data_IF_500553376115
#
_entry.id   IF_500553376115
#
_cell.length_a   1.000
_cell.length_b   1.000
_cell.length_c   1.000
_cell.angle_alpha   90.00
_cell.angle_beta   90.00
_cell.angle_gamma   90.00
#
_symmetry.space_group_name_H-M   'P 1'
#
loop_
_entity.id
_entity.type
_entity.pdbx_description
1 polymer ?
#
# COMPACT_ATOMS: atom_id res chain seq x y z
N UNK A 1 -37.36 -2.77 -81.13
CA UNK A 1 -36.17 -2.60 -81.14
C UNK A 1 -35.96 -3.72 -79.81
N UNK A 2 -35.75 -4.98 -80.21
CA UNK A 2 -33.77 -4.91 -80.23
C UNK A 2 -33.58 -4.81 -78.80
N UNK A 3 -33.29 -6.07 -77.57
CA UNK A 3 -31.94 -6.85 -78.00
C UNK A 3 -31.41 -6.62 -76.70
N UNK A 4 -30.08 -7.75 -75.56
CA UNK A 4 -30.19 -8.95 -76.32
C UNK A 4 -29.42 -9.79 -74.96
N UNK A 5 -29.95 -10.70 -74.37
CA UNK A 5 -28.67 -12.05 -73.89
C UNK A 5 -27.51 -11.39 -73.19
N UNK A 6 -26.79 -11.82 -72.11
CA UNK A 6 -26.75 -13.71 -71.84
C UNK A 6 -25.96 -13.83 -70.82
N UNK A 7 -26.83 -14.93 -70.07
CA UNK A 7 -25.82 -16.13 -69.80
C UNK A 7 -24.87 -15.78 -68.07
N UNK A 8 -24.93 -16.53 -67.16
CA UNK A 8 -24.20 -17.04 -66.13
C UNK A 8 -23.04 -18.18 -66.78
N UNK A 9 -21.94 -18.91 -65.79
CA UNK A 9 -22.00 -18.79 -64.47
C UNK A 9 -20.62 -18.51 -64.02
N UNK A 10 -20.01 -19.01 -62.91
CA UNK A 10 -20.10 -20.08 -62.00
C UNK A 10 -19.77 -19.51 -60.56
N UNK A 11 -19.46 -20.28 -59.08
CA UNK A 11 -19.71 -21.99 -58.70
C UNK A 11 -18.86 -22.65 -58.45
N UNK A 12 -18.37 -22.86 -56.98
CA UNK A 12 -18.22 -23.87 -55.92
C UNK A 12 -17.42 -22.89 -54.76
N UNK A 13 -17.83 -23.53 -53.75
CA UNK A 13 -18.69 -24.95 -52.83
C UNK A 13 -18.25 -24.69 -51.69
N UNK A 14 -19.10 -25.87 -50.78
CA UNK A 14 -19.16 -26.18 -49.51
C UNK A 14 -18.89 -24.99 -48.64
N UNK A 15 -19.62 -24.99 -47.41
CA UNK A 15 -20.31 -25.92 -46.56
C UNK A 15 -20.98 -25.82 -45.83
N UNK A 16 -22.35 -26.33 -45.11
CA UNK A 16 -23.29 -26.41 -44.03
C UNK A 16 -22.28 -26.27 -42.52
N UNK A 17 -22.76 -25.45 -42.10
CA UNK A 17 -22.65 -25.88 -40.54
C UNK A 17 -23.04 -25.35 -39.44
N UNK A 18 -24.57 -26.34 -39.08
CA UNK A 18 -25.40 -25.81 -38.74
C UNK A 18 -24.81 -26.24 -37.10
N UNK A 19 -24.59 -24.87 -36.20
CA UNK A 19 -24.45 -24.92 -34.63
C UNK A 19 -25.40 -25.06 -34.00
N UNK A 20 -26.22 -26.23 -34.36
CA UNK A 20 -27.32 -26.24 -32.95
C UNK A 20 -26.80 -27.47 -31.89
N UNK A 21 -26.40 -26.86 -30.94
CA UNK A 21 -26.32 -28.26 -29.48
C UNK A 21 -25.51 -27.74 -28.83
N UNK A 22 -26.49 -27.86 -27.21
CA UNK A 22 -25.35 -27.93 -25.90
C UNK A 22 -24.72 -26.86 -25.73
N UNK A 23 -25.67 -25.63 -24.95
CA UNK A 23 -25.30 -24.76 -23.97
C UNK A 23 -25.50 -26.30 -22.85
N UNK A 24 -24.24 -26.95 -22.75
CA UNK A 24 -23.70 -28.18 -21.01
C UNK A 24 -23.08 -27.04 -20.04
N UNK A 25 -23.79 -26.84 -19.26
CA UNK A 25 -23.15 -25.81 -17.77
C UNK A 25 -22.43 -26.68 -17.44
N UNK A 26 -21.10 -25.92 -17.70
CA UNK A 26 -19.34 -26.42 -17.15
C UNK A 26 -18.87 -24.92 -16.84
N UNK A 27 -19.29 -24.20 -15.70
CA UNK A 27 -18.37 -23.39 -14.94
C UNK A 27 -17.53 -23.10 -14.50
N UNK A 28 -16.56 -24.04 -15.37
CA UNK A 28 -14.57 -23.91 -15.16
C UNK A 28 -14.35 -22.53 -15.75
N UNK A 29 -13.97 -21.68 -15.04
CA UNK A 29 -12.62 -20.75 -15.11
C UNK A 29 -11.72 -21.37 -16.35
N UNK A 30 -11.61 -21.05 -18.01
CA UNK A 30 -10.84 -21.63 -18.75
C UNK A 30 -9.45 -21.58 -17.55
N UNK A 31 -8.15 -22.72 -17.83
CA UNK A 31 -6.94 -22.71 -16.47
C UNK A 31 -6.48 -21.36 -17.44
N UNK A 32 -6.03 -20.37 -16.22
CA UNK A 32 -4.99 -19.65 -16.31
C UNK A 32 -4.40 -20.01 -16.67
N UNK A 33 -3.23 -18.91 -18.02
CA UNK A 33 -2.04 -19.89 -18.84
C UNK A 33 -1.28 -19.53 -17.80
N UNK A 34 -0.49 -20.82 -17.65
CA UNK A 34 1.09 -20.88 -16.25
C UNK A 34 1.46 -19.46 -16.75
N UNK A 35 1.68 -18.98 -15.54
CA UNK A 35 2.56 -17.74 -15.47
C UNK A 35 4.27 -17.89 -15.80
N UNK A 36 4.44 -17.45 -16.97
CA UNK A 36 5.89 -17.09 -17.27
C UNK A 36 6.98 -16.68 -16.13
N UNK A 37 8.24 -17.62 -15.34
CA UNK A 37 9.34 -16.57 -14.61
C UNK A 37 9.25 -15.23 -14.74
N UNK A 38 9.52 -14.14 -13.71
CA UNK A 38 10.14 -13.06 -14.21
C UNK A 38 10.96 -13.36 -14.63
N UNK A 39 11.65 -12.31 -15.29
CA UNK A 39 13.70 -11.79 -15.84
C UNK A 39 14.02 -11.63 -14.30
N UNK A 40 15.59 -11.80 -14.12
CA UNK A 40 16.26 -11.95 -12.75
C UNK A 40 15.62 -10.25 -12.56
N UNK A 41 14.73 -10.20 -11.42
CA UNK A 41 14.75 -9.31 -10.09
C UNK A 41 15.53 -9.56 -9.04
N UNK A 42 16.68 -9.74 -8.71
CA UNK A 42 17.62 -10.00 -7.50
C UNK A 42 17.69 -8.84 -6.94
N UNK A 43 18.67 -7.82 -7.50
CA UNK A 43 18.81 -6.20 -6.50
C UNK A 43 18.79 -5.49 -7.65
N UNK A 44 18.74 -4.00 -6.89
CA UNK A 44 19.02 -2.80 -7.68
C UNK A 44 19.89 -2.12 -6.63
N UNK A 45 20.99 -1.06 -6.72
CA UNK A 45 21.27 -0.35 -6.37
C UNK A 45 20.79 0.14 -4.86
N UNK A 46 19.41 0.47 -5.11
CA UNK A 46 18.48 1.13 -3.81
C UNK A 46 18.50 -0.20 -3.05
N UNK A 47 18.08 -1.47 -3.40
CA UNK A 47 18.34 -2.47 -2.33
C UNK A 47 19.32 -3.19 -2.39
N UNK A 48 20.22 -3.34 -2.62
CA UNK A 48 21.61 -4.18 -2.51
C UNK A 48 21.54 -4.37 -1.03
N UNK A 49 22.21 -5.96 -1.07
CA UNK A 49 22.42 -6.67 0.10
C UNK A 49 23.62 -5.89 1.06
N UNK A 50 23.13 -5.87 1.82
CA UNK A 50 23.82 -6.19 3.36
C UNK A 50 24.22 -6.61 3.96
N UNK A 51 25.11 -6.49 5.27
CA UNK A 51 25.25 -7.24 6.31
C UNK A 51 24.05 -7.12 7.13
N UNK A 52 23.41 -6.50 7.48
CA UNK A 52 22.26 -5.88 8.23
C UNK A 52 21.17 -6.59 7.81
N UNK A 53 21.16 -6.54 6.13
CA UNK A 53 19.94 -7.67 5.38
C UNK A 53 19.82 -8.98 5.38
N UNK A 54 21.28 -9.08 5.33
CA UNK A 54 21.02 -10.64 5.07
C UNK A 54 21.12 -11.31 6.41
N UNK A 55 21.56 -10.64 7.36
CA UNK A 55 21.25 -11.17 8.89
C UNK A 55 19.65 -11.51 9.22
N UNK A 56 18.88 -10.36 8.86
CA UNK A 56 17.54 -10.22 8.95
C UNK A 56 16.61 -11.40 8.17
N UNK A 57 17.15 -11.80 7.01
CA UNK A 57 17.06 -12.27 6.31
C UNK A 57 16.89 -14.56 6.61
N UNK A 58 18.43 -13.96 6.76
CA UNK A 58 18.85 -15.21 7.67
C UNK A 58 17.85 -15.96 8.90
N UNK A 59 17.60 -14.65 9.66
CA UNK A 59 16.74 -14.98 11.20
C UNK A 59 15.49 -15.02 10.47
N UNK A 60 14.40 -14.93 9.79
CA UNK A 60 13.67 -14.64 9.38
C UNK A 60 13.35 -16.26 8.34
N UNK A 61 14.20 -17.17 7.25
CA UNK A 61 14.87 -17.93 6.47
C UNK A 61 14.43 -18.94 8.06
N UNK A 62 15.51 -18.72 8.79
CA UNK A 62 15.28 -19.92 9.95
C UNK A 62 14.67 -20.09 11.17
N UNK A 63 13.30 -19.22 10.91
CA UNK A 63 11.76 -18.89 11.81
C UNK A 63 11.22 -19.40 10.91
N UNK A 64 11.12 -19.41 9.57
CA UNK A 64 9.76 -19.69 8.52
C UNK A 64 10.12 -21.14 7.73
N UNK A 65 11.61 -21.49 8.27
CA UNK A 65 11.87 -22.84 7.15
C UNK A 65 11.67 -22.72 5.74
N UNK A 66 10.89 -23.78 4.85
CA UNK A 66 10.48 -24.08 4.09
C UNK A 66 8.79 -23.45 3.49
N UNK A 67 8.46 -22.70 4.47
CA UNK A 67 6.96 -21.87 3.89
C UNK A 67 7.37 -20.93 3.46
N UNK A 68 7.24 -20.25 1.91
CA UNK A 68 7.55 -19.15 1.17
C UNK A 68 6.28 -17.78 1.97
N UNK A 69 5.18 -18.77 2.16
CA UNK A 69 4.47 -17.14 2.82
C UNK A 69 5.30 -16.98 4.37
N UNK A 70 5.60 -17.87 5.18
CA UNK A 70 5.79 -17.69 6.58
C UNK A 70 7.10 -16.80 6.44
N UNK A 71 7.66 -17.02 5.32
CA UNK A 71 8.97 -16.15 4.79
C UNK A 71 8.25 -14.75 4.66
N UNK A 72 7.67 -14.92 3.62
CA UNK A 72 6.93 -13.40 3.39
C UNK A 72 7.09 -12.41 4.60
N UNK A 73 5.95 -13.08 5.01
CA UNK A 73 5.15 -12.49 6.40
C UNK A 73 6.21 -12.25 7.46
N UNK A 74 6.79 -13.41 7.90
CA UNK A 74 8.34 -13.43 8.36
C UNK A 74 9.31 -11.67 8.10
N UNK A 75 9.55 -11.29 6.88
CA UNK A 75 10.30 -10.38 6.20
C UNK A 75 8.99 -9.02 6.84
N UNK A 76 8.37 -9.38 6.60
CA UNK A 76 7.14 -7.69 6.43
C UNK A 76 7.34 -7.34 8.07
N UNK A 77 6.98 -9.07 8.96
CA UNK A 77 7.41 -8.39 10.60
C UNK A 77 8.24 -8.11 10.84
N UNK A 78 9.69 -8.28 10.45
CA UNK A 78 11.16 -8.03 10.76
C UNK A 78 10.93 -6.41 10.81
N UNK A 79 10.51 -6.07 9.26
CA UNK A 79 10.43 -4.84 9.39
C UNK A 79 10.11 -3.72 10.07
N UNK A 80 8.30 -3.90 10.43
CA UNK A 80 7.48 -3.48 11.40
C UNK A 80 7.91 -4.14 12.97
N UNK A 81 8.39 -4.48 13.33
CA UNK A 81 9.49 -5.05 14.90
C UNK A 81 10.26 -4.17 14.80
N UNK A 82 11.37 -4.06 14.12
CA UNK A 82 12.99 -3.84 14.42
C UNK A 82 13.20 -2.50 13.29
N UNK A 83 12.60 -1.44 12.87
CA UNK A 83 12.83 -0.79 12.28
C UNK A 83 11.94 0.27 13.27
N UNK A 84 12.35 1.49 13.29
CA UNK A 84 11.43 2.42 14.32
C UNK A 84 11.25 3.83 13.06
N UNK A 85 9.90 4.34 13.38
CA UNK A 85 9.88 5.07 12.62
C UNK A 85 10.27 6.49 13.14
N UNK A 86 10.53 7.38 12.06
CA UNK A 86 11.34 8.75 12.38
C UNK A 86 10.95 10.12 11.20
N UNK A 87 9.92 10.61 11.83
CA UNK A 87 9.59 11.63 11.16
C UNK A 87 10.53 12.58 11.03
N UNK A 88 11.60 13.24 11.62
CA UNK A 88 13.17 13.85 11.47
C UNK A 88 13.33 13.62 9.69
N UNK A 89 13.04 12.35 9.23
CA UNK A 89 14.17 11.64 7.79
C UNK A 89 12.35 12.12 6.86
N UNK A 90 11.58 12.78 6.75
CA UNK A 90 10.99 12.95 5.89
C UNK A 90 11.11 13.68 4.20
N UNK A 91 11.96 14.39 4.53
CA UNK A 91 13.05 15.29 3.45
C UNK A 91 13.78 14.12 3.08
N UNK A 92 14.32 13.12 3.60
CA UNK A 92 15.18 12.27 2.36
C UNK A 92 14.26 10.87 1.68
N UNK A 93 12.61 11.05 1.60
CA UNK A 93 11.87 9.74 1.31
C UNK A 93 12.11 9.61 -0.03
N UNK A 94 12.64 8.59 -0.53
CA UNK A 94 13.36 8.51 -2.12
C UNK A 94 14.63 8.41 -2.05
N UNK A 95 15.50 9.09 -0.89
CA UNK A 95 16.87 9.24 -1.16
C UNK A 95 17.75 8.16 -0.64
N UNK A 96 16.77 7.18 0.38
CA UNK A 96 17.39 6.26 1.15
C UNK A 96 17.67 5.21 0.63
N UNK A 97 18.95 4.42 0.35
CA UNK A 97 18.75 2.82 0.34
C UNK A 97 18.32 2.10 0.81
N UNK A 98 18.49 0.81 1.20
CA UNK A 98 17.35 -0.25 1.91
C UNK A 98 18.58 -0.83 3.30
N UNK A 99 19.82 -0.72 2.67
CA UNK A 99 21.31 -0.49 3.37
C UNK A 99 21.20 0.43 4.82
N UNK A 100 21.11 1.49 4.17
CA UNK A 100 20.71 2.77 5.35
C UNK A 100 19.61 2.77 6.33
N UNK A 101 18.19 2.34 5.76
CA UNK A 101 17.38 1.53 6.70
C UNK A 101 17.12 0.92 7.79
N UNK A 102 18.31 0.03 7.11
CA UNK A 102 19.01 -1.65 7.88
C UNK A 102 19.50 -1.15 9.46
N UNK A 103 20.45 -0.04 8.94
CA UNK A 103 21.88 0.17 9.68
C UNK A 103 21.04 1.24 10.73
N UNK A 104 20.85 2.67 10.04
CA UNK A 104 19.77 3.60 11.44
C UNK A 104 18.41 3.18 11.92
N UNK A 105 17.83 1.74 11.30
CA UNK A 105 16.97 1.16 12.18
C UNK A 105 16.04 2.16 12.08
N UNK A 106 15.65 3.02 11.12
CA UNK A 106 14.55 3.89 10.89
C UNK A 106 13.70 4.05 9.60
N UNK A 107 12.52 4.11 9.50
CA UNK A 107 11.66 4.45 7.98
C UNK A 107 11.10 5.84 8.14
N UNK A 108 10.62 6.52 6.82
CA UNK A 108 9.66 7.42 6.89
C UNK A 108 8.96 6.81 5.72
N UNK A 109 7.33 6.66 5.54
CA UNK A 109 6.58 6.58 4.58
C UNK A 109 6.10 5.21 4.51
N UNK A 110 5.34 5.55 2.89
CA UNK A 110 5.36 4.09 2.00
C UNK A 110 6.12 3.52 1.54
N UNK A 111 6.98 4.75 1.07
CA UNK A 111 8.73 4.38 0.61
C UNK A 111 9.24 3.30 1.34
N UNK A 112 9.49 3.76 2.39
CA UNK A 112 10.97 3.18 2.92
C UNK A 112 10.53 1.80 3.64
N UNK A 113 8.97 1.56 4.20
CA UNK A 113 8.36 0.01 4.24
C UNK A 113 8.41 -0.69 3.18
N UNK A 114 8.31 -0.32 1.91
CA UNK A 114 8.19 -0.79 0.50
C UNK A 114 9.54 -1.09 0.17
N UNK A 115 10.86 -0.19 0.49
CA UNK A 115 11.85 -0.39 -0.01
C UNK A 115 12.77 -1.38 0.87
N UNK A 116 12.64 -1.51 2.25
CA UNK A 116 13.03 -2.56 3.17
C UNK A 116 12.49 -3.64 3.78
N UNK A 117 10.98 -3.80 3.19
CA UNK A 117 10.10 -5.31 2.86
C UNK A 117 10.91 -5.92 1.06
N UNK A 118 11.08 -5.00 0.14
CA UNK A 118 11.17 -5.38 -0.98
C UNK A 118 12.88 -6.26 -1.25
N UNK A 119 13.71 -5.40 -0.38
CA UNK A 119 15.39 -5.71 -0.54
C UNK A 119 15.28 -6.97 0.53
N UNK A 120 14.41 -7.40 2.23
CA UNK A 120 14.02 -8.52 2.26
C UNK A 120 13.78 -9.99 1.68
N UNK A 121 12.45 -9.25 0.98
CA UNK A 121 11.87 -10.19 -0.45
C UNK A 121 13.09 -10.96 -1.06
N UNK A 122 14.05 -9.78 -1.45
CA UNK A 122 14.92 -10.17 -2.25
C UNK A 122 16.63 -11.29 -1.66
N UNK A 123 16.47 -10.74 -0.61
CA UNK A 123 17.73 -11.59 0.14
C UNK A 123 17.07 -12.59 0.45
N UNK A 124 15.90 -12.94 1.03
CA UNK A 124 14.96 -13.75 1.04
C UNK A 124 14.95 -15.34 -0.23
N UNK A 125 15.68 -14.74 -1.53
CA UNK A 125 15.60 -15.36 -2.58
C UNK A 125 14.64 -15.03 -3.77
N UNK A 126 13.27 -14.27 -3.57
CA UNK A 126 12.30 -13.96 -3.63
C UNK A 126 12.47 -12.73 -4.88
N UNK A 127 12.00 -13.36 -6.39
CA UNK A 127 11.80 -11.95 -7.03
C UNK A 127 11.32 -11.08 -7.21
N UNK A 128 10.90 -9.59 -6.85
CA UNK A 128 10.20 -9.00 -6.63
C UNK A 128 10.68 -7.53 -7.12
N UNK A 129 9.67 -6.54 -7.52
CA UNK A 129 9.51 -5.03 -7.63
C UNK A 129 8.42 -3.89 -7.39
N UNK A 130 8.75 -2.75 -7.27
CA UNK A 130 7.74 -2.15 -7.13
C UNK A 130 6.49 -2.02 -8.32
N UNK A 131 4.92 -1.64 -7.83
CA UNK A 131 4.01 -1.10 -8.45
C UNK A 131 3.68 0.05 -7.62
N UNK A 132 3.96 0.79 -8.39
CA UNK A 132 3.44 2.37 -7.80
C UNK A 132 2.07 2.95 -8.42
N UNK A 133 1.16 3.64 -7.69
CA UNK A 133 -0.11 3.60 -7.72
C UNK A 133 -0.75 5.13 -7.92
N UNK A 134 -1.99 5.75 -8.28
CA UNK A 134 -2.09 7.07 -7.28
C UNK A 134 -3.20 6.91 -7.19
N UNK A 135 -4.14 7.04 -5.83
CA UNK A 135 -5.12 6.78 -5.29
C UNK A 135 -6.03 8.07 -6.12
N UNK A 136 -7.15 7.14 -6.23
CA UNK A 136 -8.12 7.38 -7.28
C UNK A 136 -9.25 8.51 -6.36
N UNK A 137 -9.37 8.51 -5.33
CA UNK A 137 -9.81 9.51 -3.77
C UNK A 137 -9.17 10.84 -3.76
N UNK A 138 -7.98 11.02 -3.91
CA UNK A 138 -6.93 12.23 -4.42
C UNK A 138 -7.64 12.63 -6.02
N UNK A 139 -7.33 11.74 -7.40
CA UNK A 139 -7.56 12.46 -8.40
C UNK A 139 -8.53 13.04 -8.32
N UNK A 140 -9.71 12.15 -7.93
CA UNK A 140 -11.31 13.36 -7.73
C UNK A 140 -11.34 14.51 -6.88
N UNK A 141 -10.50 14.72 -5.97
CA UNK A 141 -10.12 16.00 -5.31
C UNK A 141 -9.58 16.90 -6.17
N UNK A 142 -8.09 16.12 -6.71
CA UNK A 142 -7.24 17.41 -7.45
C UNK A 142 -7.84 17.59 -9.02
N UNK A 143 -8.84 16.79 -9.21
CA UNK A 143 -9.87 17.49 -10.59
C UNK A 143 -10.48 18.92 -10.12
N UNK A 144 -10.71 19.21 -8.67
CA UNK A 144 -11.80 19.90 -8.29
C UNK A 144 -10.83 21.41 -7.52
N UNK A 145 -10.00 20.34 -7.42
CA UNK A 145 -8.66 21.38 -6.55
C UNK A 145 -7.41 21.15 -6.98
N UNK A 146 -6.16 21.68 -7.56
CA UNK A 146 -4.93 21.43 -8.12
C UNK A 146 -3.69 21.45 -6.82
N UNK A 147 -4.38 22.57 -6.03
CA UNK A 147 -3.62 22.27 -4.80
C UNK A 147 -3.90 21.17 -3.84
N UNK A 148 -4.97 20.45 -4.03
CA UNK A 148 -4.47 18.97 -3.03
C UNK A 148 -3.75 18.21 -3.29
N UNK A 149 -3.08 18.02 -2.36
CA UNK A 149 -1.66 17.10 -1.72
C UNK A 149 -1.40 16.05 -2.47
N UNK A 150 -0.49 15.28 -3.28
CA UNK A 150 -0.78 14.35 -3.98
C UNK A 150 -0.60 13.33 -3.13
N UNK A 151 -1.40 11.90 -3.64
CA UNK A 151 -1.58 10.43 -3.04
C UNK A 151 -1.58 9.69 -3.87
N UNK A 152 -0.48 8.75 -3.55
CA UNK A 152 -0.33 7.75 -4.43
C UNK A 152 -0.14 6.16 -3.25
N UNK A 153 0.45 5.19 -3.67
CA UNK A 153 0.89 4.15 -3.11
C UNK A 153 2.26 3.28 -3.51
N UNK A 154 2.76 2.84 -2.94
CA UNK A 154 4.04 1.78 -2.85
C UNK A 154 3.47 0.19 -2.50
N UNK A 155 3.41 -0.78 -3.91
CA UNK A 155 3.25 -2.02 -3.52
C UNK A 155 4.35 -2.66 -3.83
N UNK A 156 4.63 -4.03 -3.12
CA UNK A 156 5.46 -4.94 -4.19
C UNK A 156 4.57 -6.12 -4.73
N UNK A 157 5.27 -6.43 -6.09
CA UNK A 157 4.98 -7.42 -6.55
C UNK A 157 6.09 -8.47 -5.92
N UNK A 158 5.87 -9.95 -5.68
CA UNK A 158 6.37 -10.71 -5.15
C UNK A 158 6.10 -12.03 -5.87
N UNK A 159 7.18 -13.02 -6.35
CA UNK A 159 6.66 -14.15 -7.56
C UNK A 159 7.62 -15.11 -6.41
N UNK A 160 6.33 -16.17 -6.35
CA UNK A 160 6.23 -17.22 -5.37
C UNK A 160 5.68 -18.34 -5.99
N UNK A 161 6.46 -19.56 -5.48
CA UNK A 161 5.15 -20.97 -6.33
C UNK A 161 4.98 -20.70 -8.09
N UNK A 162 5.42 -20.42 -8.52
CA UNK A 162 5.23 -20.24 -9.90
C UNK A 162 4.10 -18.76 -10.21
N UNK A 163 3.82 -18.33 -9.48
CA UNK A 163 2.52 -16.80 -9.64
C UNK A 163 3.17 -15.62 -8.80
N UNK A 164 2.62 -14.34 -9.31
CA UNK A 164 3.08 -13.35 -8.66
C UNK A 164 1.93 -12.92 -7.44
N UNK A 165 2.72 -12.69 -6.39
CA UNK A 165 1.56 -11.76 -4.62
C UNK A 165 1.93 -10.42 -5.01
N UNK A 166 0.50 -9.55 -4.27
CA UNK A 166 0.87 -8.50 -3.88
C UNK A 166 1.02 -8.12 -2.84
N UNK A 167 2.06 -7.74 -2.18
CA UNK A 167 2.06 -7.28 -0.92
C UNK A 167 1.96 -5.83 -0.91
N UNK A 168 1.47 -5.17 0.68
CA UNK A 168 1.20 -4.29 0.71
C UNK A 168 2.00 -3.63 1.90
N UNK A 169 3.06 -3.33 2.03
CA UNK A 169 4.01 -3.14 3.00
C UNK A 169 3.35 -2.26 4.11
N UNK A 170 2.66 -0.98 3.70
CA UNK A 170 1.58 -0.61 4.97
C UNK A 170 0.63 -1.06 5.67
N UNK A 171 -0.01 -1.60 5.21
CA UNK A 171 -0.86 -2.93 5.23
C UNK A 171 -0.61 -4.12 6.21
N UNK A 172 0.24 -4.52 6.16
CA UNK A 172 1.01 -5.41 6.06
C UNK A 172 0.25 -7.13 5.95
N UNK A 173 0.17 -7.22 4.39
CA UNK A 173 -1.12 -8.22 4.02
C UNK A 173 -0.01 -8.38 2.46
N UNK A 174 -0.29 -9.90 2.28
CA UNK A 174 -0.05 -10.59 0.81
C UNK A 174 -1.13 -10.98 0.55
N UNK A 175 -1.77 -10.35 -1.03
CA UNK A 175 -3.02 -10.17 -1.70
C UNK A 175 -2.65 -11.56 -2.31
N UNK A 176 -3.32 -12.74 -2.14
CA UNK A 176 -2.67 -14.04 -3.08
C UNK A 176 -4.16 -14.20 -4.43
N UNK A 177 -3.59 -14.25 -5.69
CA UNK A 177 -4.81 -14.23 -6.50
C UNK A 177 -5.20 -12.99 -7.57
N UNK A 178 -4.32 -11.99 -6.67
CA UNK A 178 -4.33 -10.76 -7.88
C UNK A 178 -3.95 -10.92 -9.25
N UNK A 179 -4.41 -9.72 -10.14
CA UNK A 179 -4.25 -9.95 -11.47
C UNK A 179 -3.05 -8.88 -11.79
N UNK A 180 -1.71 -8.93 -12.20
CA UNK A 180 -1.24 -8.25 -12.36
C UNK A 180 -1.40 -7.41 -13.64
N UNK A 181 -2.75 -7.67 -14.34
CA UNK A 181 -3.07 -6.91 -15.66
C UNK A 181 -4.05 -5.63 -14.78
N UNK A 182 -4.48 -5.92 -13.88
CA UNK A 182 -5.70 -5.32 -13.24
C UNK A 182 -5.12 -4.07 -13.01
N UNK A 183 -6.17 -2.54 -13.65
CA UNK A 183 -5.74 -1.20 -13.59
C UNK A 183 -5.94 -1.03 -12.05
N UNK A 184 -6.47 -1.49 -11.32
CA UNK A 184 -6.94 -1.35 -9.96
C UNK A 184 -6.84 -1.99 -8.95
N UNK A 185 -5.85 -1.20 -7.60
CA UNK A 185 -5.46 -2.12 -6.69
C UNK A 185 -5.95 -1.85 -5.33
N UNK A 186 -6.01 -2.61 -4.56
CA UNK A 186 -6.61 -2.57 -2.91
C UNK A 186 -6.35 -0.82 -2.55
N UNK A 187 -7.01 -0.67 -2.02
CA UNK A 187 -7.45 0.42 -1.23
C UNK A 187 -7.28 1.75 -2.16
N UNK A 188 -8.41 1.92 -3.04
CA UNK A 188 -8.76 2.30 -3.70
C UNK A 188 -7.04 3.67 -4.69
N UNK A 189 -6.37 2.42 -5.55
CA UNK A 189 -5.23 2.59 -6.08
C UNK A 189 -5.60 2.06 -7.58
N UNK A 190 -4.98 3.26 -8.49
CA UNK A 190 -5.28 3.17 -10.01
C UNK A 190 -3.43 2.59 -10.25
N UNK A 191 -3.14 1.43 -11.25
CA UNK A 191 -1.98 1.40 -11.41
C UNK A 191 -1.27 2.47 -12.10
N UNK A 192 -0.33 2.51 -11.84
CA UNK A 192 0.75 3.84 -12.73
C UNK A 192 2.06 2.96 -13.89
N UNK A 193 2.87 2.45 -13.31
CA UNK A 193 4.28 1.79 -13.93
C UNK A 193 4.42 0.67 -12.79
N UNK A 194 5.06 -0.27 -13.18
CA UNK A 194 6.38 -1.13 -12.10
C UNK A 194 7.78 -0.21 -12.18
N UNK A 195 8.58 -0.68 -11.56
CA UNK A 195 10.06 -0.45 -11.16
C UNK A 195 10.54 -0.86 -10.73
N UNK A 196 12.27 -1.54 -10.37
CA UNK A 196 13.30 -2.21 -10.12
C UNK A 196 13.19 -1.74 -8.65
N UNK A 197 13.14 -0.50 -8.30
CA UNK A 197 12.67 0.70 -7.06
C UNK A 197 11.96 1.73 -7.12
N UNK A 198 12.85 2.86 -6.48
CA UNK A 198 12.71 4.02 -6.68
C UNK A 198 13.35 4.62 -7.90
N UNK A 199 14.35 4.35 -7.50
CA UNK A 199 15.43 5.24 -8.20
C UNK A 199 15.46 4.71 -9.76
N UNK A 200 15.23 3.46 -10.18
CA UNK A 200 14.81 2.82 -11.31
C UNK A 200 13.47 3.38 -11.74
N UNK A 201 12.75 3.83 -11.18
CA UNK A 201 11.16 4.60 -11.44
C UNK A 201 11.45 6.29 -11.78
N UNK A 202 12.54 7.05 -11.68
CA UNK A 202 13.09 7.81 -11.62
C UNK A 202 12.71 9.05 -10.39
N UNK A 203 12.65 8.24 -9.36
CA UNK A 203 11.65 8.63 -8.09
C UNK A 203 12.78 8.86 -6.96
N UNK A 204 13.66 10.29 -6.76
CA UNK A 204 14.89 10.68 -6.40
C UNK A 204 14.40 12.10 -5.18
N UNK A 205 13.63 12.20 -4.97
CA UNK A 205 12.52 13.20 -4.00
C UNK A 205 11.22 13.33 -3.99
N UNK A 206 11.05 13.26 -3.29
CA UNK A 206 9.25 13.87 -2.65
C UNK A 206 8.51 14.33 -3.69
N UNK A 207 9.17 15.78 -4.39
CA UNK A 207 9.04 16.56 -5.54
C UNK A 207 8.74 15.68 -7.02
N UNK A 208 9.45 14.62 -7.05
CA UNK A 208 10.03 14.37 -8.34
C UNK A 208 8.35 13.15 -8.21
N UNK A 209 8.16 12.56 -7.02
CA UNK A 209 7.06 11.54 -6.86
C UNK A 209 5.69 12.49 -6.79
N UNK A 210 5.40 13.48 -6.22
CA UNK A 210 4.48 14.27 -6.64
C UNK A 210 4.26 15.12 -8.46
N UNK A 211 5.22 15.36 -8.76
CA UNK A 211 5.06 15.91 -10.09
C UNK A 211 4.68 14.19 -11.13
N UNK A 212 5.25 13.52 -11.25
CA UNK A 212 5.10 12.52 -11.75
C UNK A 212 3.47 11.88 -11.47
N UNK A 213 2.52 11.91 -10.12
CA UNK A 213 1.31 12.17 -9.62
C UNK A 213 0.37 12.69 -10.53
N UNK A 214 1.08 14.15 -10.35
CA UNK A 214 0.06 15.43 -11.21
C UNK A 214 0.36 14.99 -12.63
N UNK A 215 1.08 14.76 -13.94
CA UNK A 215 1.12 14.06 -15.06
C UNK A 215 0.55 12.70 -15.22
N UNK A 216 0.48 12.00 -14.24
CA UNK A 216 -0.43 10.92 -14.60
C UNK A 216 -2.35 10.99 -14.34
N UNK A 217 -2.31 11.93 -13.01
CA UNK A 217 -3.90 12.86 -13.41
C UNK A 217 -4.37 13.10 -14.11
N UNK A 218 -3.10 14.12 -14.67
CA UNK A 218 -3.68 15.14 -16.20
C UNK A 218 -3.88 13.95 -16.84
N UNK A 219 -3.29 13.19 -17.23
CA UNK A 219 -3.43 11.69 -18.75
C UNK A 219 -4.56 11.07 -18.16
N UNK A 220 -4.60 10.58 -17.02
CA UNK A 220 -6.03 9.56 -16.59
C UNK A 220 -7.26 9.80 -16.93
N UNK A 221 -7.78 9.20 -18.09
CA UNK A 221 -9.46 9.78 -18.53
C UNK A 221 -9.82 8.79 -18.16
N UNK A 222 -9.83 7.92 -17.70
CA UNK A 222 -10.65 6.50 -17.09
C UNK A 222 -11.94 6.89 -15.56
N UNK A 223 -12.38 6.20 -15.75
CA UNK A 223 -13.04 6.23 -14.42
C UNK A 223 -12.62 4.80 -13.45
N UNK A 224 -12.83 5.42 -12.57
CA UNK A 224 -11.68 4.08 -11.23
C UNK A 224 -13.01 3.48 -11.25
N UNK A 225 -12.69 2.00 -11.30
CA UNK A 225 -13.39 0.67 -10.24
C UNK A 225 -13.15 0.31 -9.18
N UNK A 226 -13.86 0.41 -8.23
CA UNK A 226 -13.46 -0.74 -7.00
C UNK A 226 -12.81 -2.48 -7.55
N UNK A 227 -11.75 -2.69 -7.48
CA UNK A 227 -11.95 -4.08 -7.69
C UNK A 227 -12.16 -4.98 -6.57
N UNK A 228 -13.02 -6.32 -6.79
CA UNK A 228 -12.84 -7.12 -6.12
C UNK A 228 -11.54 -7.49 -5.86
N UNK A 229 -11.49 -7.49 -3.91
CA UNK A 229 -10.39 -8.28 -3.42
C UNK A 229 -10.19 -9.60 -3.28
N UNK A 230 -9.22 -10.06 -3.87
CA UNK A 230 -8.80 -11.67 -3.84
C UNK A 230 -8.31 -11.90 -2.17
N UNK A 231 -7.99 -13.05 -2.41
CA UNK A 231 -7.82 -13.50 -0.58
C UNK A 231 -6.80 -12.43 -0.20
N UNK A 232 -6.74 -12.95 1.20
CA UNK A 232 -5.56 -11.75 1.62
C UNK A 232 -4.85 -12.34 2.88
N UNK A 233 -3.77 -12.86 2.73
CA UNK A 233 -2.52 -13.44 4.23
C UNK A 233 -2.35 -11.96 4.78
N UNK A 234 -2.76 -12.01 5.84
CA UNK A 234 -1.81 -11.14 6.94
C UNK A 234 -1.14 -10.98 7.35
N UNK A 235 -0.29 -9.96 7.79
CA UNK A 235 0.86 -10.83 9.51
C UNK A 235 -0.02 -10.62 10.62
N UNK A 236 -0.38 -11.36 11.24
CA UNK A 236 -1.24 -11.21 12.43
C UNK A 236 0.45 -11.28 13.63
N UNK A 237 0.61 -9.66 13.98
CA UNK A 237 1.88 -9.72 14.47
C UNK A 237 1.44 -8.93 15.85
N UNK A 238 1.36 -9.13 17.32
CA UNK A 238 1.01 -8.48 18.56
C UNK A 238 2.42 -7.42 18.25
N UNK A 239 2.69 -6.16 17.58
CA UNK A 239 3.55 -4.78 17.97
C UNK A 239 2.17 -3.80 17.78
N UNK A 240 1.86 -3.77 18.87
CA UNK A 240 1.28 -2.60 19.02
C UNK A 240 2.32 -1.28 18.29
N UNK A 241 3.09 -0.74 18.51
CA UNK A 241 4.00 0.20 18.22
C UNK A 241 4.21 -0.16 17.01
N UNK A 242 3.96 -0.99 15.56
CA UNK A 242 4.56 -0.23 14.32
C UNK A 242 2.74 0.00 13.82
N UNK A 243 1.82 0.09 14.21
CA UNK A 243 0.45 -0.05 13.65
C UNK A 243 0.36 1.53 14.19
N UNK A 244 1.02 1.93 15.47
CA UNK A 244 0.85 3.49 15.73
C UNK A 244 1.66 4.09 15.17
N UNK A 245 3.21 3.58 15.27
CA UNK A 245 4.02 4.30 14.47
C UNK A 245 3.36 4.74 12.47
N UNK A 246 3.39 3.67 12.58
CA UNK A 246 2.60 3.73 10.54
C UNK A 246 1.23 4.60 11.05
N UNK A 247 0.58 4.29 12.08
CA UNK A 247 -0.94 5.20 12.33
C UNK A 247 -0.39 6.80 12.18
N UNK A 248 0.72 7.62 13.19
CA UNK A 248 1.37 8.71 12.76
C UNK A 248 1.99 8.87 11.46
N UNK A 249 3.13 7.77 10.83
CA UNK A 249 2.77 8.70 9.46
C UNK A 249 1.91 9.07 8.60
N UNK A 250 0.48 8.18 8.77
CA UNK A 250 -0.30 8.92 7.58
C UNK A 250 -1.39 9.86 8.60
N UNK A 251 -0.72 10.43 10.20
CA UNK A 251 -1.45 11.61 10.19
C UNK A 251 -1.11 12.98 9.70
N UNK A 252 0.72 12.70 9.99
CA UNK A 252 1.20 13.35 9.51
C UNK A 252 1.54 13.50 7.82
N UNK A 253 1.15 12.98 6.81
CA UNK A 253 0.88 12.89 5.51
C UNK A 253 -0.39 13.71 5.28
N UNK A 254 -1.26 14.33 6.22
CA UNK A 254 -2.45 14.10 6.08
C UNK A 254 -3.12 13.22 4.72
N UNK A 255 -3.24 11.86 5.89
CA UNK A 255 -3.70 10.93 5.32
C UNK A 255 -4.64 10.19 6.35
N UNK A 256 -5.60 11.50 7.23
CA UNK A 256 -5.79 11.04 8.78
C UNK A 256 -6.87 9.15 8.75
N UNK A 257 -7.66 9.13 7.32
CA UNK A 257 -8.67 8.10 7.40
C UNK A 257 -7.88 6.82 7.58
N UNK A 258 -6.70 6.76 6.41
CA UNK A 258 -5.49 5.44 7.57
C UNK A 258 -5.03 5.40 8.32
N UNK A 259 -4.49 6.54 9.04
CA UNK A 259 -3.51 6.82 10.19
C UNK A 259 -4.48 6.34 11.53
N UNK A 260 -5.78 7.10 11.57
CA UNK A 260 -6.93 6.37 12.28
C UNK A 260 -6.94 5.10 12.41
N UNK A 261 -7.19 4.44 11.06
CA UNK A 261 -7.55 2.94 11.52
C UNK A 261 -6.24 2.46 11.66
N UNK A 262 -4.90 2.62 11.65
CA UNK A 262 -3.58 1.75 12.37
C UNK A 262 -3.53 2.11 13.60
N UNK A 263 -3.96 2.95 14.02
CA UNK A 263 -4.26 3.75 15.49
C UNK A 263 -5.09 2.72 16.31
N UNK A 264 -6.38 2.92 15.79
CA UNK A 264 -6.97 1.63 15.94
C UNK A 264 -7.16 0.57 16.41
N UNK A 265 -5.99 -0.09 15.07
CA UNK A 265 -5.44 -1.65 15.23
C UNK A 265 -4.40 -2.01 16.01
N UNK A 266 -3.80 -0.90 16.74
CA UNK A 266 -2.74 -0.46 17.68
C UNK A 266 -3.04 -0.98 19.34
N UNK A 267 -4.42 -0.04 19.19
CA UNK A 267 -5.13 -0.35 20.76
C UNK A 267 -5.95 -1.40 20.53
N UNK A 268 -6.46 -2.06 19.55
CA UNK A 268 -6.95 -3.56 19.15
C UNK A 268 -6.21 -4.58 19.72
N UNK A 269 -4.83 -4.84 19.27
CA UNK A 269 -3.24 -6.01 19.90
C UNK A 269 -3.00 -5.23 21.50
N UNK A 270 -3.48 -3.95 21.63
CA UNK A 270 -2.68 -3.40 23.39
C UNK A 270 -3.71 -2.01 23.79
N UNK A 271 -4.81 -2.55 24.44
CA UNK A 271 -6.08 -1.71 24.87
C UNK A 271 -5.25 -0.21 25.52
N UNK A 272 -4.11 -0.19 26.15
CA UNK A 272 -3.32 0.35 27.33
C UNK A 272 -2.07 1.22 26.33
N UNK A 273 -2.41 1.24 24.85
CA UNK A 273 -0.57 1.50 24.24
C UNK A 273 -0.71 3.15 24.48
N UNK A 274 0.05 3.56 25.18
CA UNK A 274 0.24 4.76 25.61
C UNK A 274 0.22 5.81 24.35
N UNK A 275 1.47 5.39 23.43
CA UNK A 275 1.74 6.41 21.89
C UNK A 275 0.32 6.38 20.81
N UNK A 276 -0.15 5.15 21.06
CA UNK A 276 -1.72 5.30 20.07
C UNK A 276 -2.89 6.01 20.77
N UNK A 277 -2.78 6.15 22.24
CA UNK A 277 -3.92 7.36 22.82
C UNK A 277 -3.59 8.10 22.49
N UNK A 278 -2.34 8.94 22.70
CA UNK A 278 -2.11 10.32 22.14
C UNK A 278 -2.33 10.36 21.06
N UNK A 279 -1.67 9.76 20.11
CA UNK A 279 -2.13 10.18 18.48
C UNK A 279 -3.46 10.28 18.30
N UNK A 280 -4.31 9.40 19.17
CA UNK A 280 -5.57 9.58 18.32
C UNK A 280 -6.51 10.59 19.53
N UNK A 281 -5.83 10.47 20.79
CA UNK A 281 -6.37 11.99 21.41
C UNK A 281 -6.05 13.61 20.72
N UNK A 282 -5.06 13.50 20.19
CA UNK A 282 -4.25 14.46 19.73
C UNK A 282 -5.10 14.84 17.95
N UNK A 283 -5.14 13.80 17.46
CA UNK A 283 -6.23 13.95 15.80
C UNK A 283 -7.21 14.08 16.22
N UNK A 284 -8.12 13.69 17.49
CA UNK A 284 -9.71 13.80 17.56
C UNK A 284 -9.84 15.26 18.35
N UNK A 285 -8.90 16.39 18.84
CA UNK A 285 -8.45 17.54 18.77
C UNK A 285 -8.47 18.44 17.45
N UNK A 286 -7.68 18.07 16.80
CA UNK A 286 -8.04 18.39 15.34
C UNK A 286 -8.38 18.50 14.23
N UNK A 287 -9.62 17.32 14.73
CA UNK A 287 -10.53 17.28 13.95
C UNK A 287 -12.00 17.31 14.17
N UNK A 288 -11.54 18.48 15.68
CA UNK A 288 -12.97 19.40 16.01
C UNK A 288 -13.69 18.07 16.73
N UNK A 289 -13.42 17.08 17.61
CA UNK A 289 -13.93 15.88 18.39
C UNK A 289 -13.51 15.75 19.55
N UNK A 290 -13.78 17.23 20.68
CA UNK A 290 -13.22 17.25 21.55
C UNK A 290 -13.66 15.87 22.91
N UNK A 291 -14.67 15.47 22.72
CA UNK A 291 -15.50 14.27 23.86
C UNK A 291 -14.51 12.91 23.55
N UNK A 292 -14.07 13.16 22.07
CA UNK A 292 -13.42 11.53 21.62
C UNK A 292 -11.92 11.62 22.12
N UNK A 293 -11.41 12.94 21.98
CA UNK A 293 -9.76 13.27 22.49
C UNK A 293 -10.09 13.18 23.85
N UNK A 294 -10.75 13.80 24.55
CA UNK A 294 -10.96 13.38 26.27
C UNK A 294 -11.01 11.93 26.76
N UNK A 295 -12.15 11.39 25.90
CA UNK A 295 -11.35 9.94 25.99
C UNK A 295 -10.43 9.14 25.80
N UNK A 296 -9.53 9.77 24.92
CA UNK A 296 -8.15 8.65 24.54
C UNK A 296 -7.38 9.57 25.76
N UNK A 297 -7.02 10.95 26.33
CA UNK A 297 -6.58 11.13 27.29
C UNK A 297 -6.36 11.16 28.62
N UNK A 298 -8.14 10.69 28.85
CA UNK A 298 -8.31 9.82 30.54
C UNK A 298 -7.60 8.38 30.11
N UNK A 299 -8.02 7.63 29.14
CA UNK A 299 -6.70 6.34 28.82
C UNK A 299 -5.19 6.62 29.52
N UNK A 300 -4.76 7.18 28.40
CA UNK A 300 -3.63 7.77 28.13
C UNK A 300 -2.95 8.25 29.57
N UNK A 301 -4.19 9.21 30.51
CA UNK A 301 -3.39 9.21 32.07
C UNK A 301 -3.97 8.17 33.27
N UNK A 302 -4.67 7.18 32.87
CA UNK A 302 -5.32 6.03 33.27
C UNK A 302 -3.63 4.94 33.10
N UNK A 303 -2.93 4.90 32.10
CA UNK A 303 -1.62 4.36 31.81
C UNK A 303 -0.53 4.96 32.20
N UNK A 304 -0.20 6.07 32.18
CA UNK A 304 1.15 6.91 32.76
C UNK A 304 0.52 8.49 33.36
N UNK A 305 -0.08 8.59 34.66
CA UNK A 305 -0.44 9.27 35.65
C UNK A 305 0.13 10.76 35.35
N UNK A 306 1.59 10.64 35.04
CA UNK A 306 2.42 11.77 34.97
C UNK A 306 2.64 12.37 33.64
N UNK A 307 2.04 11.72 32.78
CA UNK A 307 1.97 11.87 31.19
C UNK A 307 1.49 13.34 30.68
N UNK A 308 2.56 14.62 30.73
CA UNK A 308 2.26 15.95 30.54
C UNK A 308 1.70 15.92 29.21
N UNK A 309 2.10 15.40 28.23
CA UNK A 309 1.04 15.38 27.04
C UNK A 309 -0.28 15.07 26.91
N UNK A 310 -0.92 13.92 27.80
CA UNK A 310 -1.88 13.55 27.76
C UNK A 310 -2.73 14.99 29.02
N UNK A 311 -2.11 14.96 30.18
CA UNK A 311 -2.74 15.99 31.02
C UNK A 311 -2.79 17.57 30.14
N UNK A 312 -2.66 18.43 29.45
CA UNK A 312 -2.70 18.83 28.10
C UNK A 312 -3.62 19.01 27.15
N UNK A 313 -3.51 17.70 26.70
CA UNK A 313 -4.00 16.99 25.76
C UNK A 313 -5.92 17.11 26.57
N UNK A 314 -5.79 16.65 27.40
CA UNK A 314 -7.14 16.69 28.13
C UNK A 314 -7.23 18.04 29.01
N UNK A 315 -6.86 19.12 29.27
CA UNK A 315 -6.87 20.51 29.21
C UNK A 315 -7.74 20.75 28.21
N UNK A 316 -7.05 20.83 27.02
CA UNK A 316 -7.24 21.09 25.71
C UNK A 316 -8.57 21.02 25.22
N UNK A 317 -9.20 19.27 25.58
CA UNK A 317 -10.03 18.88 25.05
C UNK A 317 -11.67 19.18 25.95
N UNK A 318 -10.79 19.98 27.43
CA UNK A 318 -12.26 20.32 28.32
C UNK A 318 -12.67 21.82 28.12
N UNK A 319 -11.45 22.61 27.48
CA UNK A 319 -11.86 23.72 27.35
C UNK A 319 -12.70 24.44 26.16
N UNK A 320 -13.81 24.29 26.46
CA UNK A 320 -14.91 25.04 25.27
C UNK A 320 -14.73 25.81 24.14
N UNK A 321 -14.53 25.66 23.14
CA UNK A 321 -14.44 26.62 22.11
C UNK A 321 -15.04 27.81 22.66
N UNK A 322 -14.37 29.03 22.16
CA UNK A 322 -14.78 30.05 22.45
C UNK A 322 -15.54 30.24 21.73
N UNK A 323 -17.09 30.66 22.42
CA UNK A 323 -18.43 30.81 21.71
C UNK A 323 -17.91 32.52 21.04
N UNK A 324 -17.58 32.40 19.66
CA UNK A 324 -17.28 33.60 18.93
C UNK A 324 -18.45 34.65 19.69
N UNK A 325 -18.30 35.72 20.31
CA UNK A 325 -18.98 36.60 20.63
C UNK A 325 -19.85 37.07 19.41
N UNK A 326 -21.16 37.12 19.42
CA UNK A 326 -21.86 37.68 18.42
C UNK A 326 -22.21 38.87 19.52
N UNK A 327 -21.32 40.13 19.25
CA UNK A 327 -21.92 41.40 18.72
C UNK A 327 -22.02 41.67 17.50
N UNK A 328 -23.45 42.67 17.61
CA UNK A 328 -24.29 43.21 17.67
C UNK A 328 -24.10 45.02 16.99
#
# INVERSE_FOLDING_TARGET
MAAAMSRFPAARGLLLAVCLGLWGCAGGAAPRPAAVPPPVLTASAQTAASPEIEAAAAGVKKAAGNDDYACLLGAMRHVGEHLAYDASSSRDQFRRDAATLFRQRTLDGCSDFALAELALFRALGYPSRLVLTMNAKWLARYRQNPLALPNGHSFIEVWVAGRWHLADPTAFVIYDGYDPNAPYLPGNEIFLTRALDFTDAGLTSVDAANARLRAAAEAFTGTYVNPDLPERWKVDFNYPAAFANLGQVFLDQDRPALGVRLLRKSLALRPDYLPALLALGSHSLEAGLPDEAAGYFRRALAVDPHNSAAAAGLARARAKPAVGGGNG
#
